data_IF_362834385430
#
_entry.id   IF_362834385430
#
_cell.length_a   1.000
_cell.length_b   1.000
_cell.length_c   1.000
_cell.angle_alpha   90.00
_cell.angle_beta   90.00
_cell.angle_gamma   90.00
#
_symmetry.space_group_name_H-M   'P 1'
#
loop_
_entity.id
_entity.type
_entity.pdbx_description
1 polymer ?
#
# COMPACT_ATOMS: atom_id res chain seq x y z
N UNK A 1 67.24 -70.17 28.18
CA UNK A 1 66.42 -71.06 26.88
C UNK A 1 65.04 -70.39 27.21
N UNK A 2 64.23 -69.85 26.91
CA UNK A 2 62.76 -69.35 26.66
C UNK A 2 62.30 -69.42 27.78
N UNK A 3 61.08 -68.72 28.37
CA UNK A 3 60.60 -67.17 27.32
C UNK A 3 59.68 -66.25 27.95
N UNK A 4 60.15 -65.33 28.12
CA UNK A 4 59.22 -63.81 29.11
C UNK A 4 58.73 -63.35 27.92
N UNK A 5 57.33 -63.32 27.98
CA UNK A 5 56.48 -62.34 27.33
C UNK A 5 55.18 -62.57 27.38
N UNK A 6 54.49 -62.24 28.51
CA UNK A 6 53.58 -61.54 29.09
C UNK A 6 53.95 -60.14 29.49
N UNK A 7 53.10 -59.31 28.62
CA UNK A 7 52.85 -57.84 29.28
C UNK A 7 52.78 -56.82 28.30
N UNK A 8 52.66 -57.07 26.97
CA UNK A 8 52.87 -56.05 25.59
C UNK A 8 51.67 -55.82 24.40
N UNK A 9 50.57 -56.46 25.38
CA UNK A 9 49.62 -56.13 24.25
C UNK A 9 48.57 -55.44 24.54
N UNK A 10 48.24 -54.78 25.24
CA UNK A 10 47.37 -53.52 25.69
C UNK A 10 47.55 -52.00 25.63
N UNK A 11 48.13 -51.37 24.82
CA UNK A 11 48.56 -50.30 24.72
C UNK A 11 48.68 -50.26 23.14
N UNK A 12 47.60 -49.69 22.89
CA UNK A 12 47.60 -49.67 20.65
C UNK A 12 46.00 -49.12 20.44
N UNK A 13 45.49 -48.30 21.15
CA UNK A 13 44.19 -48.08 20.59
C UNK A 13 42.97 -47.26 20.65
N UNK A 14 44.03 -46.04 21.08
CA UNK A 14 43.38 -44.28 21.64
C UNK A 14 43.68 -43.33 20.75
N UNK A 15 44.33 -43.91 20.00
CA UNK A 15 44.78 -42.99 18.95
C UNK A 15 44.88 -42.16 17.99
N UNK A 16 43.23 -42.33 16.94
CA UNK A 16 43.17 -41.85 15.94
C UNK A 16 41.92 -41.57 16.31
N UNK A 17 40.82 -41.57 17.18
CA UNK A 17 39.51 -40.90 16.95
C UNK A 17 39.20 -39.56 17.67
N UNK A 18 40.10 -39.04 18.29
CA UNK A 18 40.50 -37.48 19.07
C UNK A 18 40.37 -36.40 17.66
N UNK A 19 40.86 -36.65 16.54
CA UNK A 19 41.41 -36.01 15.45
C UNK A 19 40.36 -36.36 14.28
N UNK A 20 39.38 -37.26 14.26
CA UNK A 20 37.85 -37.09 13.95
C UNK A 20 36.70 -36.57 13.85
N UNK A 21 36.88 -36.52 15.47
CA UNK A 21 35.84 -35.78 16.65
C UNK A 21 36.28 -34.36 16.61
N UNK A 22 37.58 -34.00 16.39
CA UNK A 22 37.23 -32.45 16.27
C UNK A 22 36.79 -31.89 14.89
N UNK A 23 36.68 -32.97 13.70
CA UNK A 23 36.43 -32.23 12.41
C UNK A 23 34.65 -32.45 12.47
N UNK A 24 34.50 -34.05 13.07
CA UNK A 24 32.75 -34.02 13.13
C UNK A 24 32.28 -32.66 13.98
N UNK A 25 33.09 -32.06 14.89
CA UNK A 25 32.54 -30.65 15.93
C UNK A 25 32.70 -29.52 15.34
N UNK A 26 33.39 -29.68 15.12
CA UNK A 26 33.64 -28.13 13.63
C UNK A 26 32.54 -28.46 12.21
N UNK A 27 32.30 -29.75 11.72
CA UNK A 27 31.12 -29.63 10.84
C UNK A 27 29.85 -29.41 11.72
N UNK A 28 29.40 -29.91 12.74
CA UNK A 28 28.63 -29.78 13.44
C UNK A 28 28.16 -28.69 13.68
N UNK A 29 29.12 -27.63 14.00
CA UNK A 29 29.12 -26.26 14.66
C UNK A 29 28.62 -25.45 13.14
N UNK A 30 29.85 -25.33 12.27
CA UNK A 30 29.43 -24.90 11.25
C UNK A 30 27.68 -25.22 10.41
N UNK A 31 27.59 -26.22 10.56
CA UNK A 31 25.59 -26.86 10.05
C UNK A 31 24.89 -25.96 11.17
N UNK A 32 25.08 -25.75 12.46
CA UNK A 32 24.13 -24.81 13.57
C UNK A 32 23.60 -23.66 13.39
N UNK A 33 25.80 -23.34 13.07
CA UNK A 33 25.46 -21.73 12.52
C UNK A 33 24.82 -21.32 11.30
N UNK A 34 24.99 -22.21 10.36
CA UNK A 34 24.21 -22.34 8.64
C UNK A 34 22.97 -22.01 9.06
N UNK A 35 21.88 -22.90 9.75
CA UNK A 35 21.19 -22.76 9.82
C UNK A 35 20.46 -21.87 10.80
N UNK A 36 21.09 -21.53 11.67
CA UNK A 36 20.92 -20.15 12.67
C UNK A 36 21.00 -18.88 11.90
N UNK A 37 22.27 -18.83 10.90
CA UNK A 37 22.62 -17.59 10.35
C UNK A 37 20.92 -17.78 8.93
N UNK A 38 20.93 -18.48 8.32
CA UNK A 38 19.94 -19.04 7.33
C UNK A 38 18.57 -18.20 7.75
N UNK A 39 18.26 -18.91 9.46
CA UNK A 39 16.90 -18.66 9.79
C UNK A 39 16.21 -17.45 10.01
N UNK A 40 17.86 -16.62 10.75
CA UNK A 40 17.79 -14.84 11.32
C UNK A 40 17.60 -14.04 9.45
N UNK A 41 18.45 -14.60 8.64
CA UNK A 41 18.60 -13.49 7.05
C UNK A 41 17.08 -14.03 6.54
N UNK A 42 16.39 -15.37 6.42
CA UNK A 42 14.92 -15.57 6.43
C UNK A 42 14.35 -14.97 6.78
N UNK A 43 13.98 -14.70 7.99
CA UNK A 43 13.01 -13.86 9.04
C UNK A 43 12.97 -12.30 8.73
N UNK A 44 14.38 -11.57 8.27
CA UNK A 44 14.84 -10.42 8.33
C UNK A 44 14.15 -10.16 6.73
N UNK A 45 14.36 -10.79 5.73
CA UNK A 45 13.97 -11.13 4.33
C UNK A 45 12.74 -10.76 4.22
N UNK A 46 12.02 -11.96 4.74
CA UNK A 46 10.84 -12.09 4.65
C UNK A 46 9.67 -10.67 5.92
N UNK A 47 10.75 -10.47 6.64
CA UNK A 47 9.76 -9.66 7.35
C UNK A 47 9.94 -7.68 6.82
N UNK A 48 11.11 -8.02 6.02
CA UNK A 48 11.16 -6.46 4.61
C UNK A 48 9.89 -7.06 3.77
N UNK A 49 10.13 -7.90 3.61
CA UNK A 49 8.92 -7.77 2.29
C UNK A 49 7.26 -8.00 2.54
N UNK A 50 6.90 -8.43 3.54
CA UNK A 50 6.04 -7.84 4.07
C UNK A 50 5.43 -6.91 4.78
N UNK A 51 6.82 -6.09 5.06
CA UNK A 51 6.26 -4.15 5.10
C UNK A 51 5.96 -3.99 3.91
N UNK A 52 7.03 -4.08 2.94
CA UNK A 52 6.39 -3.49 1.43
C UNK A 52 5.19 -3.55 1.08
N UNK A 53 5.12 -4.92 1.14
CA UNK A 53 3.31 -5.42 0.60
C UNK A 53 2.61 -5.16 1.66
N UNK A 54 2.71 -4.68 2.80
CA UNK A 54 1.40 -4.57 3.51
C UNK A 54 1.52 -2.95 3.26
N UNK A 55 2.72 -1.72 3.23
CA UNK A 55 2.54 -0.53 2.89
C UNK A 55 2.21 -0.04 0.88
N UNK A 56 2.45 -1.18 0.37
CA UNK A 56 1.42 -1.05 -0.79
C UNK A 56 0.10 -1.12 -0.95
N UNK A 57 -0.08 -2.28 -0.18
CA UNK A 57 -2.22 -2.69 -0.23
C UNK A 57 -2.72 -1.80 0.58
N UNK A 58 -2.01 -1.10 1.83
CA UNK A 58 -2.22 0.15 2.11
C UNK A 58 -2.82 1.52 1.09
N UNK A 59 -1.79 1.94 0.34
CA UNK A 59 -1.97 3.23 -0.17
C UNK A 59 -2.59 2.81 -1.93
N UNK A 60 -2.56 0.87 -1.84
CA UNK A 60 -3.59 1.03 -2.92
C UNK A 60 -5.24 1.00 -2.03
N UNK A 61 -5.54 0.79 -0.76
CA UNK A 61 -6.91 1.01 -0.65
C UNK A 61 -7.08 2.42 -0.50
N UNK A 62 -6.49 3.37 0.11
CA UNK A 62 -6.82 4.48 0.21
C UNK A 62 -6.79 5.62 -1.03
N UNK A 63 -5.78 5.01 -2.61
CA UNK A 63 -6.71 5.64 -3.26
C UNK A 63 -8.10 5.43 -4.17
N UNK A 64 -8.36 3.80 -3.41
CA UNK A 64 -9.41 3.25 -3.69
C UNK A 64 -10.47 3.62 -3.15
N UNK A 65 -10.50 3.91 -1.94
CA UNK A 65 -11.30 4.83 -0.96
C UNK A 65 -11.53 6.26 -1.51
N UNK A 66 -10.59 6.97 -1.99
CA UNK A 66 -10.33 8.09 -2.32
C UNK A 66 -11.49 8.18 -4.17
N UNK A 67 -11.59 7.11 -4.65
CA UNK A 67 -12.08 6.75 -6.19
C UNK A 67 -13.02 6.90 -6.27
N UNK A 68 -13.90 6.07 -4.91
CA UNK A 68 -15.33 5.70 -4.68
C UNK A 68 -16.04 6.63 -3.85
N UNK A 69 -15.10 7.66 -3.11
CA UNK A 69 -15.75 8.86 -2.68
C UNK A 69 -15.73 9.74 -3.74
N UNK A 70 -15.12 10.37 -4.63
CA UNK A 70 -14.87 11.43 -5.56
C UNK A 70 -16.63 10.80 -6.72
N UNK A 71 -16.72 9.39 -6.45
CA UNK A 71 -17.70 9.16 -7.42
C UNK A 71 -18.70 9.06 -6.77
N UNK A 72 -19.29 9.22 -5.76
CA UNK A 72 -20.48 9.39 -4.86
C UNK A 72 -20.53 10.70 -5.10
N UNK A 73 -19.49 11.32 -4.62
CA UNK A 73 -19.45 13.19 -4.63
C UNK A 73 -20.35 13.42 -5.95
N UNK A 74 -19.95 13.21 -6.90
CA UNK A 74 -20.74 13.52 -8.26
C UNK A 74 -21.99 12.92 -8.71
N UNK A 75 -22.42 12.19 -7.70
CA UNK A 75 -23.71 11.29 -8.12
C UNK A 75 -24.58 12.21 -6.77
N UNK A 76 -24.81 12.74 -5.86
CA UNK A 76 -25.08 14.17 -4.97
C UNK A 76 -24.93 15.17 -5.43
N UNK A 77 -24.13 15.48 -6.66
CA UNK A 77 -24.39 16.80 -7.42
C UNK A 77 -25.43 16.47 -8.22
N UNK A 78 -25.48 15.39 -9.06
CA UNK A 78 -26.82 15.01 -10.06
C UNK A 78 -28.09 15.12 -9.16
N UNK A 79 -27.74 14.21 -8.07
CA UNK A 79 -29.03 14.42 -6.93
C UNK A 79 -29.68 15.62 -6.66
N UNK A 80 -28.37 16.62 -6.45
CA UNK A 80 -28.86 18.50 -6.09
C UNK A 80 -29.36 18.88 -7.31
N UNK A 81 -29.02 19.01 -8.54
CA UNK A 81 -29.51 19.25 -9.24
C UNK A 81 -31.02 18.85 -9.82
N UNK A 82 -31.14 17.74 -9.14
CA UNK A 82 -32.41 17.07 -9.66
C UNK A 82 -33.89 17.34 -8.51
N UNK A 83 -33.24 17.53 -7.30
CA UNK A 83 -33.66 17.63 -5.89
C UNK A 83 -32.87 18.54 -4.82
N UNK A 84 -33.06 19.67 -4.78
CA UNK A 84 -32.07 20.55 -4.36
C UNK A 84 -32.61 20.85 -2.98
N UNK A 85 -32.51 20.42 -1.74
CA UNK A 85 -32.18 19.75 -0.18
C UNK A 85 -30.80 20.20 0.78
N UNK A 86 -30.89 20.85 1.96
CA UNK A 86 -29.81 20.92 2.69
C UNK A 86 -29.25 19.22 3.00
N UNK A 87 -30.28 18.71 2.88
CA UNK A 87 -29.92 16.86 3.36
C UNK A 87 -28.70 16.64 2.46
N UNK A 88 -28.59 17.00 1.13
CA UNK A 88 -28.15 16.38 -0.88
C UNK A 88 -26.75 17.45 0.16
N UNK A 89 -27.29 18.96 0.18
CA UNK A 89 -26.10 19.68 0.15
C UNK A 89 -24.64 18.72 1.51
N UNK A 90 -25.78 18.69 2.54
CA UNK A 90 -24.59 17.95 4.10
C UNK A 90 -23.88 16.35 3.46
N UNK A 91 -25.04 15.55 2.85
CA UNK A 91 -23.92 14.57 2.00
C UNK A 91 -23.17 14.99 1.27
N UNK A 92 -23.23 15.61 0.16
CA UNK A 92 -22.09 15.86 -0.73
C UNK A 92 -21.05 16.66 0.05
N UNK A 93 -21.02 17.97 1.15
CA UNK A 93 -20.32 17.81 1.86
C UNK A 93 -18.98 16.91 2.43
N UNK A 94 -20.18 15.68 3.11
CA UNK A 94 -19.39 14.85 3.58
C UNK A 94 -18.49 14.14 2.75
N UNK A 95 -19.07 13.68 1.45
CA UNK A 95 -17.81 12.96 0.91
C UNK A 95 -17.05 13.64 0.61
N UNK A 96 -16.94 15.23 -0.12
CA UNK A 96 -16.29 15.80 0.12
C UNK A 96 -14.66 15.79 1.11
N UNK A 97 -15.20 15.67 2.42
CA UNK A 97 -14.30 15.35 3.42
C UNK A 97 -13.61 14.19 3.58
N UNK A 98 -14.81 13.17 3.31
CA UNK A 98 -13.96 11.80 3.08
C UNK A 98 -12.93 11.41 2.20
N UNK A 99 -13.38 12.28 0.70
CA UNK A 99 -12.03 11.82 -0.16
C UNK A 99 -10.75 12.98 -0.09
N UNK A 100 -11.35 14.09 0.80
CA UNK A 100 -9.88 14.60 1.36
C UNK A 100 -9.22 13.84 2.42
N UNK A 101 -9.82 13.45 3.13
CA UNK A 101 -9.15 12.58 4.15
C UNK A 101 -8.43 11.33 3.62
N UNK A 102 -9.07 10.51 2.72
CA UNK A 102 -8.13 9.34 2.04
C UNK A 102 -7.13 9.88 1.27
N UNK A 103 -7.62 11.08 0.33
CA UNK A 103 -6.14 11.36 -0.40
C UNK A 103 -4.87 11.66 0.61
N UNK A 104 -5.73 12.10 2.00
CA UNK A 104 -4.25 12.58 2.72
C UNK A 104 -3.56 11.67 3.80
N UNK A 105 -4.15 10.28 3.64
CA UNK A 105 -3.28 9.03 3.75
C UNK A 105 -2.50 8.42 2.77
N UNK A 106 -2.88 8.71 1.67
CA UNK A 106 -2.76 8.24 0.57
C UNK A 106 -0.88 9.24 0.29
N UNK A 107 -1.25 10.52 0.87
CA UNK A 107 -0.03 11.11 0.96
C UNK A 107 1.55 10.56 1.87
N UNK A 108 1.25 10.05 2.35
CA UNK A 108 2.18 8.99 3.12
C UNK A 108 3.03 8.26 2.14
N UNK A 109 2.56 7.95 1.11
CA UNK A 109 3.72 7.29 -0.09
C UNK A 109 4.93 7.92 -0.88
N UNK A 110 5.37 7.95 -1.61
CA UNK A 110 6.32 8.09 -1.86
C UNK A 110 6.60 9.84 -2.76
N UNK A 111 6.99 10.20 -2.98
CA UNK A 111 7.61 12.16 -3.76
C UNK A 111 6.41 12.12 -4.80
N UNK A 112 6.95 11.23 -5.64
CA UNK A 112 5.07 11.12 -6.89
C UNK A 112 3.57 11.09 -5.99
N UNK A 113 3.82 10.01 -5.68
CA UNK A 113 2.79 10.19 -4.64
C UNK A 113 2.01 11.70 -4.04
N UNK A 114 3.10 12.09 -3.33
CA UNK A 114 2.28 13.45 -2.82
C UNK A 114 2.65 14.57 -3.78
N UNK A 115 3.14 14.33 -4.48
CA UNK A 115 3.26 15.51 -5.77
C UNK A 115 1.59 15.25 -6.61
N UNK A 116 1.04 14.20 -6.36
CA UNK A 116 -0.36 14.19 -7.33
C UNK A 116 -1.25 14.34 -6.18
N UNK A 117 -0.81 13.57 -4.66
CA UNK A 117 -2.46 14.25 -4.02
C UNK A 117 -2.59 15.54 -3.84
N UNK A 118 -1.33 16.48 -3.60
CA UNK A 118 -1.69 17.81 -3.92
C UNK A 118 -2.16 18.52 -5.16
N UNK A 119 -1.80 17.81 -5.89
CA UNK A 119 -2.62 18.10 -6.73
C UNK A 119 -4.39 18.49 -7.16
N UNK A 120 -4.26 16.76 -6.80
CA UNK A 120 -5.91 16.69 -6.85
C UNK A 120 -6.44 17.28 -5.78
N UNK A 121 -6.32 17.37 -4.26
CA UNK A 121 -6.64 18.71 -3.53
C UNK A 121 -6.81 19.85 -4.17
N UNK A 122 -5.54 20.58 -4.67
CA UNK A 122 -5.83 21.73 -5.34
C UNK A 122 -6.89 22.04 -6.12
N UNK A 123 -7.01 20.60 -6.96
CA UNK A 123 -8.02 21.06 -8.05
C UNK A 123 -9.86 20.22 -7.39
N UNK A 124 -9.48 19.72 -6.19
CA UNK A 124 -10.77 19.32 -5.85
C UNK A 124 -11.14 20.69 -5.16
N UNK A 125 -10.27 20.85 -4.23
CA UNK A 125 -11.05 22.29 -3.85
C UNK A 125 -11.62 23.63 -4.87
N UNK A 126 -11.22 23.47 -6.10
CA UNK A 126 -11.26 24.33 -7.27
C UNK A 126 -12.64 23.62 -7.48
N UNK A 127 -12.72 22.44 -7.80
CA UNK A 127 -14.74 21.81 -8.12
C UNK A 127 -15.17 22.44 -6.47
N UNK A 128 -15.14 22.21 -5.33
CA UNK A 128 -16.07 22.68 -4.69
C UNK A 128 -16.56 24.10 -4.68
N UNK A 129 -15.43 25.05 -4.90
CA UNK A 129 -15.93 26.24 -4.95
C UNK A 129 -16.84 26.49 -6.31
N UNK A 130 -16.52 25.51 -7.42
CA UNK A 130 -18.15 25.80 -8.67
C UNK A 130 -18.69 25.19 -8.17
N UNK A 131 -18.61 24.06 -7.30
CA UNK A 131 -20.14 23.54 -6.87
C UNK A 131 -21.29 23.99 -6.06
N UNK A 132 -20.68 25.08 -5.12
CA UNK A 132 -21.22 25.61 -4.23
C UNK A 132 -21.83 26.98 -4.93
N UNK A 133 -20.85 27.50 -5.97
CA UNK A 133 -21.67 28.63 -7.24
C UNK A 133 -23.03 28.09 -7.77
N UNK A 134 -22.63 26.60 -8.11
CA UNK A 134 -23.70 25.78 -8.99
C UNK A 134 -24.89 25.33 -8.19
N UNK A 135 -24.90 25.20 -6.96
CA UNK A 135 -25.75 25.13 -6.10
C UNK A 135 -26.56 26.08 -5.35
N UNK A 136 -26.14 27.37 -5.35
CA UNK A 136 -26.04 28.45 -5.25
C UNK A 136 -27.07 28.83 -6.34
N UNK A 137 -26.65 29.05 -7.55
CA UNK A 137 -27.64 28.64 -9.07
C UNK A 137 -28.67 28.37 -8.65
N UNK A 138 -28.53 27.38 -8.91
CA UNK A 138 -30.02 26.19 -8.50
C UNK A 138 -31.20 26.38 -6.99
N UNK A 139 -30.88 26.89 -6.27
CA UNK A 139 -31.03 27.68 -5.41
C UNK A 139 -31.93 28.86 -5.46
N UNK A 140 -31.35 29.80 -6.71
CA UNK A 140 -32.14 31.00 -7.33
C UNK A 140 -32.86 30.87 -8.31
N UNK A 141 -32.89 29.46 -8.94
CA UNK A 141 -33.67 28.83 -10.31
C UNK A 141 -32.96 29.46 -11.53
N UNK A 142 -31.61 29.83 -11.67
CA UNK A 142 -31.25 30.76 -12.84
C UNK A 142 -30.61 29.63 -13.09
N UNK A 143 -31.47 28.97 -13.95
CA UNK A 143 -31.03 27.64 -14.95
C UNK A 143 -29.85 27.94 -16.05
N UNK A 144 -29.71 29.41 -16.74
CA UNK A 144 -28.75 29.87 -17.46
C UNK A 144 -27.68 29.19 -17.10
N UNK A 145 -27.22 30.16 -15.37
CA UNK A 145 -26.21 30.13 -14.82
C UNK A 145 -26.05 28.44 -14.31
N UNK A 146 -26.95 28.16 -14.05
CA UNK A 146 -26.26 26.86 -13.66
C UNK A 146 -25.98 25.44 -14.91
N UNK A 147 -26.36 26.08 -16.02
CA UNK A 147 -25.88 25.05 -17.26
C UNK A 147 -24.30 25.69 -17.42
N UNK A 148 -24.63 27.34 -17.57
CA UNK A 148 -22.76 27.79 -17.58
C UNK A 148 -21.64 26.86 -16.85
N UNK A 149 -21.98 27.29 -15.24
CA UNK A 149 -21.19 26.82 -14.56
C UNK A 149 -20.95 25.59 -14.52
N UNK A 150 -22.15 24.41 -14.87
CA UNK A 150 -21.91 22.90 -14.95
C UNK A 150 -21.12 22.69 -15.75
N UNK A 151 -21.58 23.17 -17.01
CA UNK A 151 -20.10 22.71 -18.15
C UNK A 151 -19.24 23.31 -18.36
N UNK A 152 -18.81 24.50 -17.89
CA UNK A 152 -17.50 25.13 -17.90
C UNK A 152 -16.93 25.06 -17.13
N UNK A 153 -16.98 24.76 -15.83
CA UNK A 153 -16.19 24.91 -14.26
C UNK A 153 -16.31 23.76 -13.96
N UNK A 154 -17.43 23.04 -13.73
CA UNK A 154 -17.73 22.01 -12.53
C UNK A 154 -17.47 20.52 -13.43
N UNK A 155 -17.97 20.08 -14.21
CA UNK A 155 -17.63 18.79 -15.52
C UNK A 155 -16.45 18.60 -15.58
N UNK A 156 -15.38 20.25 -16.09
CA UNK A 156 -14.21 19.75 -16.63
C UNK A 156 -13.27 19.28 -15.05
N UNK A 157 -13.36 20.40 -14.08
CA UNK A 157 -12.77 20.28 -12.99
C UNK A 157 -13.12 18.75 -12.34
N UNK A 158 -14.10 18.31 -12.19
CA UNK A 158 -14.79 16.83 -11.78
C UNK A 158 -13.75 15.68 -12.66
N UNK A 159 -14.10 15.64 -13.96
CA UNK A 159 -13.62 15.16 -14.38
C UNK A 159 -12.21 14.76 -14.17
N UNK A 160 -11.09 15.81 -13.99
CA UNK A 160 -10.01 16.25 -13.66
C UNK A 160 -9.85 15.19 -12.62
N UNK A 161 -10.14 15.77 -11.36
CA UNK A 161 -10.10 14.91 -10.00
C UNK A 161 -10.18 13.66 -10.26
N UNK A 162 -11.45 12.86 -10.60
CA UNK A 162 -11.73 11.95 -10.75
C UNK A 162 -11.08 10.62 -12.17
N UNK A 163 -10.29 11.48 -13.03
CA UNK A 163 -9.25 10.88 -13.68
C UNK A 163 -7.90 10.82 -13.04
N UNK A 164 -7.18 11.46 -12.56
CA UNK A 164 -6.04 11.34 -11.60
C UNK A 164 -6.08 10.26 -10.45
N UNK A 165 -7.65 10.51 -9.47
CA UNK A 165 -6.98 9.35 -8.84
C UNK A 165 -7.78 7.99 -9.33
N UNK A 166 -8.53 7.71 -10.05
CA UNK A 166 -8.62 6.86 -10.72
C UNK A 166 -7.66 6.34 -11.39
N UNK A 167 -6.58 7.06 -12.08
CA UNK A 167 -5.48 6.50 -12.51
C UNK A 167 -4.36 5.85 -11.32
N UNK A 168 -4.26 7.00 -10.17
CA UNK A 168 -3.55 6.24 -8.89
C UNK A 168 -3.61 4.66 -8.78
N UNK A 169 -5.87 4.97 -8.11
CA UNK A 169 -6.37 3.97 -7.99
C UNK A 169 -5.43 2.54 -8.78
N UNK A 170 -5.86 2.33 -9.89
CA UNK A 170 -5.57 1.27 -10.85
C UNK A 170 -4.03 1.06 -10.82
N UNK A 171 -3.21 1.64 -11.01
CA UNK A 171 -1.22 1.97 -10.51
C UNK A 171 -1.34 1.05 -9.54
N UNK A 172 -1.75 1.40 -8.37
CA UNK A 172 -1.08 0.88 -7.21
C UNK A 172 -2.15 -0.28 -6.79
N UNK A 173 -3.13 -0.52 -7.03
CA UNK A 173 -3.64 -2.21 -7.39
C UNK A 173 -2.96 -3.17 -8.33
N UNK A 174 -2.74 -2.74 -9.20
CA UNK A 174 -1.56 -3.33 -10.60
C UNK A 174 -0.67 -3.77 -9.36
N UNK A 175 0.60 -2.49 -8.82
CA UNK A 175 1.62 -2.83 -8.34
C UNK A 175 1.22 -4.19 -6.68
N UNK A 176 0.15 -3.73 -6.44
CA UNK A 176 -0.09 -4.49 -5.20
C UNK A 176 -0.26 -5.68 -5.97
N UNK A 177 -1.00 -6.09 -6.81
CA UNK A 177 -1.56 -7.13 -7.10
C UNK A 177 0.11 -7.98 -7.82
N UNK A 178 0.94 -7.41 -8.10
CA UNK A 178 2.26 -7.74 -9.16
C UNK A 178 2.79 -8.64 -7.39
N UNK A 179 3.24 -7.83 -6.40
CA UNK A 179 3.50 -7.97 -5.17
C UNK A 179 3.56 -9.22 -4.64
N UNK A 180 1.94 -9.33 -4.10
CA UNK A 180 1.55 -10.60 -3.72
C UNK A 180 1.90 -12.10 -4.89
N UNK A 181 1.84 -11.42 -5.92
CA UNK A 181 2.53 -12.60 -6.76
C UNK A 181 3.72 -13.23 -6.40
N UNK A 182 4.75 -12.16 -6.41
CA UNK A 182 5.80 -12.59 -6.04
C UNK A 182 6.37 -12.88 -4.89
N UNK A 183 5.43 -13.11 -3.59
CA UNK A 183 5.69 -13.64 -2.37
C UNK A 183 4.94 -15.04 -2.44
N UNK A 184 3.64 -15.73 -3.19
CA UNK A 184 3.50 -16.80 -3.51
C UNK A 184 4.65 -17.75 -4.31
N UNK A 185 5.23 -17.22 -4.51
CA UNK A 185 6.43 -17.88 -5.82
C UNK A 185 8.02 -17.98 -4.69
N UNK A 186 7.89 -17.25 -3.56
CA UNK A 186 9.34 -17.88 -2.74
C UNK A 186 8.78 -18.87 -1.77
#
# INVERSE_FOLDING_TARGET
MTASSTDQARRGAVGTHARWSRWAAVGLVLVVFGVGAFGLWSAEATARAARTVAAAGQLSDDYQEAARAVAAEGSYELEYLAEPGPEVRQAHGQLAVDLVAALTRARDGDTADRAVVDRALADHASYLQATDRLFAAVDRGDADEVRRIGTSEVQPLFRQVRSTVGTQASEHRNQAAVQLVALRQQ
#
